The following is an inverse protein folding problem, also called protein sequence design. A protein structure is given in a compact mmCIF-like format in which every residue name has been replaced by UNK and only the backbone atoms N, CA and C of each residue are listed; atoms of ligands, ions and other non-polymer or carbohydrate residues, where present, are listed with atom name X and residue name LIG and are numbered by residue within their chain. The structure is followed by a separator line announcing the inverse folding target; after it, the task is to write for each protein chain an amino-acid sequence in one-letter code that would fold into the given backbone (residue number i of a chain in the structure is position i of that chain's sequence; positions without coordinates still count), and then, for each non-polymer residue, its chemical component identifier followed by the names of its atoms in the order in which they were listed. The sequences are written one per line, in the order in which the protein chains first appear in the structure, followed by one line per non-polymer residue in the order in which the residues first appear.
data_IF_460098693245
#
_entry.id   IF_460098693245
#
_cell.length_a   1.000
_cell.length_b   1.000
_cell.length_c   1.000
_cell.angle_alpha   90.00
_cell.angle_beta   90.00
_cell.angle_gamma   90.00
#
_symmetry.space_group_name_H-M   'P 1'
#
loop_
_entity.id
_entity.type
_entity.pdbx_description
1 polymer ?
#
# COMPACT_ATOMS: atom_id res chain seq x y z
N UNK A 1 19.38 3.30 -3.07
CA UNK A 1 19.09 3.64 -2.00
C UNK A 1 18.24 2.54 -2.09
N UNK A 2 18.39 1.21 -0.93
CA UNK A 2 17.56 0.09 -0.55
C UNK A 2 16.55 0.49 -0.15
N UNK A 3 15.42 1.53 -0.40
CA UNK A 3 14.34 1.84 0.08
C UNK A 3 13.53 0.42 1.15
N UNK A 4 13.36 -0.45 0.99
CA UNK A 4 13.79 -1.75 1.89
C UNK A 4 13.81 -2.25 3.04
N UNK A 5 15.16 -1.52 3.13
CA UNK A 5 15.11 -0.97 4.82
C UNK A 5 14.97 -0.05 5.38
N UNK A 6 13.59 0.80 5.10
CA UNK A 6 13.23 2.08 5.85
C UNK A 6 11.86 0.91 7.03
N UNK A 7 12.16 2.12 7.88
CA UNK A 7 11.08 1.24 9.30
C UNK A 7 9.96 1.65 8.26
N UNK A 8 9.27 2.81 7.89
CA UNK A 8 7.81 2.90 7.14
C UNK A 8 7.59 1.76 6.22
N UNK A 9 8.29 1.99 5.40
CA UNK A 9 8.00 0.62 4.20
C UNK A 9 7.98 -0.23 4.76
N UNK A 10 8.63 -1.09 5.86
CA UNK A 10 8.71 -2.26 6.74
C UNK A 10 7.17 -2.38 7.27
N UNK A 11 6.94 -1.38 7.85
CA UNK A 11 5.70 -1.00 8.62
C UNK A 11 4.27 -1.10 7.64
N UNK A 12 4.56 -0.42 6.46
CA UNK A 12 3.36 0.02 5.61
C UNK A 12 3.51 -1.49 4.71
N UNK A 13 4.51 -2.10 4.57
CA UNK A 13 4.36 -3.79 3.77
C UNK A 13 3.50 -4.90 4.91
N UNK A 14 3.77 -4.75 6.24
CA UNK A 14 3.00 -5.60 6.92
C UNK A 14 1.64 -4.85 7.11
N UNK A 15 1.24 -3.69 6.92
CA UNK A 15 0.10 -3.85 6.94
C UNK A 15 -1.00 -3.41 6.07
N UNK A 16 -0.28 -3.96 4.43
CA UNK A 16 -0.71 -3.96 3.47
C UNK A 16 -1.33 -5.46 3.37
N UNK A 17 -0.10 -6.42 3.83
CA UNK A 17 -0.20 -7.68 3.68
C UNK A 17 -1.73 -7.91 4.53
N UNK A 18 -1.61 -7.44 5.61
CA UNK A 18 -2.68 -7.52 6.62
C UNK A 18 -3.88 -7.15 6.53
N UNK A 19 -4.25 -6.03 5.70
CA UNK A 19 -5.67 -5.38 5.07
C UNK A 19 -6.07 -6.27 4.28
N UNK A 20 -4.93 -7.17 3.24
CA UNK A 20 -5.49 -7.81 2.19
C UNK A 20 -6.28 -8.74 2.94
N UNK A 21 -5.46 -9.97 3.87
CA UNK A 21 -5.95 -10.68 4.31
C UNK A 21 -7.05 -10.19 5.36
N UNK A 22 -7.34 -9.42 5.73
CA UNK A 22 -8.92 -8.56 6.49
C UNK A 22 -9.50 -8.37 5.38
N UNK A 23 -9.62 -7.74 4.30
CA UNK A 23 -9.93 -7.66 3.12
C UNK A 23 -10.36 -9.01 2.31
N UNK A 24 -10.30 -10.10 2.10
CA UNK A 24 -10.36 -11.16 1.86
C UNK A 24 -11.07 -12.15 2.17
N UNK A 25 -10.81 -12.20 4.01
CA UNK A 25 -11.76 -12.84 5.28
C UNK A 25 -12.81 -12.50 4.98
N UNK A 26 -13.29 -11.20 4.69
CA UNK A 26 -14.77 -10.18 5.27
C UNK A 26 -15.71 -10.62 3.85
N UNK A 27 -14.91 -10.30 2.95
CA UNK A 27 -15.32 -9.88 1.15
C UNK A 27 -15.50 -11.01 0.44
N UNK A 28 -14.22 -12.37 0.82
CA UNK A 28 -14.39 -12.94 -0.39
C UNK A 28 -13.58 -12.44 -1.79
N UNK A 29 -14.21 -12.51 -2.76
CA UNK A 29 -13.52 -12.28 -3.79
C UNK A 29 -13.97 -10.54 -4.54
N UNK A 30 -14.65 -10.00 -3.67
CA UNK A 30 -14.48 -8.71 -3.23
C UNK A 30 -13.96 -8.23 -2.55
N UNK A 31 -12.74 -8.91 -1.63
CA UNK A 31 -11.91 -8.51 -1.03
C UNK A 31 -10.63 -8.20 -1.87
N UNK A 32 -10.48 -8.70 -2.76
CA UNK A 32 -9.46 -8.96 -4.11
C UNK A 32 -9.53 -7.48 -4.78
N UNK A 33 -10.44 -6.88 -5.07
CA UNK A 33 -11.49 -5.80 -5.83
C UNK A 33 -11.04 -4.45 -4.90
N UNK A 34 -11.19 -4.94 -4.02
CA UNK A 34 -10.86 -3.66 -2.59
C UNK A 34 -9.42 -3.68 -2.43
N UNK A 35 -8.96 -4.73 -2.71
CA UNK A 35 -6.95 -4.22 -2.34
C UNK A 35 -6.38 -4.29 -3.59
N UNK A 36 -6.82 -4.31 -4.72
CA UNK A 36 -6.68 -3.87 -6.02
C UNK A 36 -6.61 -2.13 -5.85
N UNK A 37 -7.94 -1.82 -5.84
CA UNK A 37 -8.02 -0.36 -4.94
C UNK A 37 -6.96 0.34 -4.86
N UNK A 38 -7.04 -0.08 -3.29
CA UNK A 38 -5.77 0.84 -2.26
C UNK A 38 -4.52 0.54 -3.27
N UNK A 39 -4.01 -0.67 -3.62
CA UNK A 39 -3.09 -0.66 -3.88
C UNK A 39 -2.61 0.33 -5.10
N UNK A 40 -3.41 0.52 -5.85
CA UNK A 40 -3.20 1.67 -7.09
C UNK A 40 -3.04 3.14 -6.98
N UNK A 41 -4.50 3.39 -5.59
CA UNK A 41 -4.20 4.22 -4.71
C UNK A 41 -2.58 5.08 -3.85
N UNK A 42 -2.58 3.42 -3.65
CA UNK A 42 -0.73 3.47 -2.47
C UNK A 42 0.23 3.77 -3.56
N UNK A 43 0.46 3.05 -4.84
CA UNK A 43 1.31 3.14 -5.73
C UNK A 43 1.52 4.82 -6.17
N UNK A 44 -0.18 5.58 -6.58
CA UNK A 44 -0.04 6.61 -7.21
C UNK A 44 0.60 7.42 -6.20
N UNK A 45 0.47 7.66 -4.87
CA UNK A 45 0.88 8.82 -3.60
C UNK A 45 2.39 8.48 -3.44
N UNK A 46 2.40 7.13 -3.72
CA UNK A 46 4.39 6.58 -3.44
C UNK A 46 4.97 6.97 -4.87
N UNK A 47 4.65 6.91 -5.78
CA UNK A 47 5.38 7.69 -6.94
C UNK A 47 5.28 9.10 -6.87
N UNK A 48 4.29 9.50 -7.14
CA UNK A 48 3.86 11.04 -7.57
C UNK A 48 4.64 12.08 -6.73
N UNK A 49 5.72 12.48 -6.98
CA UNK A 49 6.13 13.65 -6.53
C UNK A 49 5.67 15.02 -5.77
N UNK A 50 4.34 14.81 -7.03
CA UNK A 50 3.58 16.12 -7.11
C UNK A 50 2.37 15.93 -6.69
N UNK A 51 1.69 15.00 -6.32
CA UNK A 51 0.61 14.70 -5.34
C UNK A 51 0.67 15.46 -4.15
N UNK A 52 -0.64 16.88 -4.15
CA UNK A 52 -0.65 17.52 -3.33
C UNK A 52 -1.62 17.54 -2.46
N UNK A 53 -2.68 16.33 -2.35
CA UNK A 53 -4.12 16.69 -1.71
C UNK A 53 -3.74 15.43 -0.82
N UNK A 54 -2.77 15.65 -0.07
CA UNK A 54 -3.66 15.20 1.16
C UNK A 54 -4.80 16.40 1.08
N UNK A 55 -6.24 16.41 2.16
CA UNK A 55 -7.46 17.13 2.68
C UNK A 55 -6.66 18.81 2.78
N UNK A 56 -5.64 19.04 3.18
CA UNK A 56 -4.78 20.12 3.80
C UNK A 56 -3.78 20.95 2.19
N UNK A 57 -3.68 20.20 1.08
CA UNK A 57 -2.98 20.86 -0.11
C UNK A 57 -1.26 20.54 0.44
N UNK A 58 -1.00 19.66 1.64
CA UNK A 58 0.32 19.34 1.74
C UNK A 58 1.01 18.03 0.87
N UNK A 59 2.34 19.00 0.47
CA UNK A 59 3.06 17.61 0.11
C UNK A 59 2.73 16.24 0.77
N UNK A 60 3.55 15.12 0.49
CA UNK A 60 3.64 13.79 1.16
C UNK A 60 4.73 14.20 1.42
N UNK A 61 5.32 13.63 2.47
CA UNK A 61 6.08 13.86 3.21
C UNK A 61 7.15 11.93 2.66
N UNK A 62 8.33 12.15 3.18
CA UNK A 62 9.58 10.80 2.46
C UNK A 62 8.64 9.54 3.29
N UNK A 63 8.59 9.80 4.73
CA UNK A 63 7.93 8.96 5.57
C UNK A 63 6.68 8.47 5.26
N UNK A 64 6.30 9.11 4.59
CA UNK A 64 4.47 8.48 4.27
C UNK A 64 4.27 8.05 2.89
N UNK A 65 5.20 8.51 1.59
CA UNK A 65 6.08 8.06 0.61
C UNK A 65 6.14 6.75 0.97
N UNK A 66 7.33 6.19 1.90
CA UNK A 66 7.41 4.87 2.05
C UNK A 66 6.68 4.05 2.46
N UNK A 67 5.80 4.60 3.68
CA UNK A 67 4.61 3.79 4.29
C UNK A 67 3.65 3.38 3.29
N UNK A 68 2.97 4.18 2.00
CA UNK A 68 2.39 3.86 1.08
C UNK A 68 2.86 2.77 0.39
N UNK A 69 4.15 3.10 -0.41
CA UNK A 69 4.95 1.84 -1.32
C UNK A 69 5.00 0.35 -0.16
N UNK A 70 5.42 0.54 0.91
CA UNK A 70 5.29 -0.54 1.59
C UNK A 70 3.95 -1.23 1.25
N UNK A 71 2.43 0.11 1.37
CA UNK A 71 1.50 -0.95 1.35
C UNK A 71 1.30 -1.69 0.27
N UNK A 72 1.57 -0.57 -1.08
CA UNK A 72 1.08 -1.10 -2.14
C UNK A 72 2.01 -3.06 -2.49
N UNK A 73 3.25 -2.58 -1.68
CA UNK A 73 3.95 -4.14 -2.07
C UNK A 73 3.65 -5.20 -1.42
N UNK A 74 2.82 -4.47 -0.14
CA UNK A 74 2.13 -5.71 0.94
C UNK A 74 0.84 -6.29 0.13
N UNK A 75 -0.12 -5.82 -0.55
CA UNK A 75 -1.40 -5.63 -1.06
C UNK A 75 -0.63 -6.88 -2.41
N UNK A 76 -0.28 -6.28 -3.05
CA UNK A 76 0.74 -7.14 -3.82
C UNK A 76 1.55 -8.78 -3.37
N UNK A 77 1.91 -8.75 -2.54
CA UNK A 77 2.32 -9.98 -1.65
C UNK A 77 1.04 -10.65 -1.33
N UNK A 78 0.07 -10.10 -1.17
CA UNK A 78 -1.20 -10.96 -0.48
C UNK A 78 -1.46 -11.78 -1.60
N UNK A 79 -1.43 -10.95 -2.40
CA UNK A 79 -2.03 -11.18 -3.87
C UNK A 79 -1.28 -12.81 -4.29
N UNK A 80 -0.26 -12.83 -4.87
CA UNK A 80 1.39 -13.18 -5.27
C UNK A 80 1.01 -14.61 -4.31
N UNK A 81 0.29 -14.45 -2.58
CA UNK A 81 0.11 -15.99 -2.10
C UNK A 81 -1.09 -16.66 -2.13
N UNK A 82 -2.02 -16.23 -2.46
CA UNK A 82 -3.14 -16.17 -3.07
C UNK A 82 -3.43 -17.24 -4.34
N UNK A 83 -2.46 -16.78 -5.06
CA UNK A 83 -2.13 -17.12 -6.73
C UNK A 83 -1.03 -18.23 -6.86
N UNK A 84 -0.65 -18.77 -5.65
CA UNK A 84 0.67 -19.88 -5.45
C UNK A 84 -0.26 -20.99 -5.13
#
# INVERSE_FOLDING_TARGET
MDYQKNINYQKGRRWGLAIFNSNLKIFGKRGIEKSDAAHTTCRKYANDMKITKTKSGRYLDYKTRMAYRGVADGLLQGYNILTK
#
